data_IF_366083129777
#
_entry.id   IF_366083129777
#
_cell.length_a   1.000
_cell.length_b   1.000
_cell.length_c   1.000
_cell.angle_alpha   90.00
_cell.angle_beta   90.00
_cell.angle_gamma   90.00
#
_symmetry.space_group_name_H-M   'P 1'
#
loop_
_entity.id
_entity.type
_entity.pdbx_description
1 polymer ?
#
# COMPACT_ATOMS: atom_id res chain seq x y z
N UNK A 1 11.24 17.92 -5.81
CA UNK A 1 11.57 19.44 -5.32
C UNK A 1 10.40 19.77 -4.43
N UNK A 2 9.38 20.22 -4.96
CA UNK A 2 7.90 20.11 -3.96
C UNK A 2 7.69 19.47 -2.73
N UNK A 3 8.07 18.11 -2.63
CA UNK A 3 7.90 17.23 -1.55
C UNK A 3 8.61 17.69 -0.61
N UNK A 4 10.00 17.96 -0.74
CA UNK A 4 11.20 18.46 0.30
C UNK A 4 11.18 20.05 0.91
N UNK A 5 10.50 20.73 -0.48
CA UNK A 5 10.31 22.26 -0.02
C UNK A 5 8.94 22.53 1.33
N UNK A 6 8.02 21.36 0.67
CA UNK A 6 6.91 21.61 1.74
C UNK A 6 7.46 21.16 3.05
N UNK A 7 7.91 20.34 2.83
CA UNK A 7 8.42 19.06 4.67
C UNK A 7 9.38 19.76 5.30
N UNK A 8 11.16 19.89 4.49
CA UNK A 8 12.02 20.64 4.91
C UNK A 8 12.58 21.77 3.92
N UNK A 9 12.23 22.82 3.64
CA UNK A 9 12.67 23.65 2.86
C UNK A 9 14.18 24.03 3.33
N UNK A 10 15.05 23.56 4.19
CA UNK A 10 16.04 23.89 4.23
C UNK A 10 16.94 22.46 4.75
N UNK A 11 16.29 21.38 4.05
CA UNK A 11 17.01 20.60 4.19
C UNK A 11 18.25 20.09 3.44
N UNK A 12 19.44 19.49 3.77
CA UNK A 12 20.50 19.93 3.52
C UNK A 12 21.23 18.26 3.02
N UNK A 13 20.86 17.24 4.09
CA UNK A 13 20.91 15.70 3.98
C UNK A 13 19.40 14.99 4.12
N UNK A 14 19.24 14.03 3.66
CA UNK A 14 18.28 13.07 4.18
C UNK A 14 19.19 12.11 4.32
N UNK A 15 18.43 11.13 5.50
CA UNK A 15 18.60 9.70 5.79
C UNK A 15 17.63 8.55 5.41
N UNK A 16 17.93 7.78 4.15
CA UNK A 16 16.60 6.72 3.46
C UNK A 16 17.30 5.37 4.51
N UNK A 17 16.09 5.26 5.31
CA UNK A 17 15.85 3.46 5.79
C UNK A 17 15.24 2.58 5.06
N UNK A 18 15.67 1.64 4.72
CA UNK A 18 15.74 0.52 3.76
C UNK A 18 14.81 -0.49 4.77
N UNK A 19 13.94 -1.02 3.98
CA UNK A 19 13.60 -2.92 4.60
C UNK A 19 14.68 -3.51 5.16
N UNK A 20 14.35 -4.29 5.48
CA UNK A 20 15.57 -5.20 6.47
C UNK A 20 16.09 -6.50 5.67
N UNK A 21 15.63 -6.36 4.01
CA UNK A 21 15.61 -7.46 2.96
C UNK A 21 16.64 -7.38 2.21
N UNK A 22 18.09 -7.85 2.71
CA UNK A 22 19.23 -7.33 1.62
C UNK A 22 19.45 -8.99 0.51
N UNK A 23 18.58 -9.69 0.52
CA UNK A 23 18.56 -10.79 -0.25
C UNK A 23 17.60 -10.22 -2.04
N UNK A 24 16.95 -9.69 -1.54
CA UNK A 24 16.00 -9.17 -2.60
C UNK A 24 16.80 -7.97 -3.43
N UNK A 25 17.41 -8.83 -4.70
CA UNK A 25 18.10 -7.96 -5.18
C UNK A 25 17.17 -6.62 -6.22
N UNK A 26 15.96 -6.84 -6.23
CA UNK A 26 14.96 -6.14 -7.11
C UNK A 26 14.66 -4.89 -6.29
N UNK A 27 14.70 -5.29 -4.42
CA UNK A 27 14.06 -4.16 -3.70
C UNK A 27 15.70 -3.55 -3.63
N UNK A 28 16.42 -4.07 -3.63
CA UNK A 28 17.93 -2.84 -3.60
C UNK A 28 18.06 -2.02 -4.97
N UNK A 29 17.39 -2.74 -6.17
CA UNK A 29 17.80 -1.87 -6.82
C UNK A 29 16.81 -0.33 -6.78
N UNK A 30 15.74 -0.89 -6.14
CA UNK A 30 14.32 0.19 -6.10
C UNK A 30 15.17 1.14 -4.72
N UNK A 31 16.30 0.36 -4.10
CA UNK A 31 16.42 1.46 -3.07
C UNK A 31 17.37 2.41 -3.70
N UNK A 32 18.08 2.36 -4.59
CA UNK A 32 19.21 2.87 -5.70
C UNK A 32 18.67 3.64 -6.27
N UNK A 33 17.35 3.44 -6.97
CA UNK A 33 16.81 4.23 -7.85
C UNK A 33 15.92 5.24 -7.06
N UNK A 34 15.47 5.40 -6.34
CA UNK A 34 15.13 5.76 -4.44
C UNK A 34 16.22 7.53 -4.39
N UNK A 35 17.31 6.24 -4.25
CA UNK A 35 18.41 7.45 -4.03
C UNK A 35 18.50 8.15 -4.78
N UNK A 36 18.64 7.79 -6.06
CA UNK A 36 19.09 8.30 -7.09
C UNK A 36 18.19 10.05 -7.29
N UNK A 37 16.96 9.79 -7.54
CA UNK A 37 15.49 10.37 -7.80
C UNK A 37 16.07 11.51 -6.40
N UNK A 38 16.01 11.21 -5.31
CA UNK A 38 16.10 12.17 -3.99
C UNK A 38 17.53 12.98 -4.06
N UNK A 39 18.16 12.50 -4.74
CA UNK A 39 19.82 13.20 -5.27
C UNK A 39 19.34 14.13 -6.39
N UNK A 40 19.06 14.06 -7.05
CA UNK A 40 18.90 15.11 -8.10
C UNK A 40 17.76 16.19 -7.70
N UNK A 41 17.52 16.01 -6.10
CA UNK A 41 16.87 16.98 -5.38
C UNK A 41 17.44 18.17 -4.69
N UNK A 42 19.10 17.83 -5.33
CA UNK A 42 20.35 18.49 -4.54
C UNK A 42 20.41 18.07 -3.15
N UNK A 43 19.85 17.03 -2.61
CA UNK A 43 20.27 16.77 -1.33
C UNK A 43 21.47 15.43 -1.08
N UNK A 44 22.10 16.11 0.03
CA UNK A 44 22.94 14.45 0.40
C UNK A 44 22.05 13.14 0.62
N UNK A 45 21.90 11.97 0.40
CA UNK A 45 21.43 11.15 0.36
C UNK A 45 22.18 10.20 0.89
N UNK A 46 21.89 9.88 2.22
CA UNK A 46 22.67 8.47 2.97
C UNK A 46 21.62 7.91 3.08
N UNK A 47 22.32 6.20 3.70
CA UNK A 47 21.11 5.05 3.68
C UNK A 47 21.40 4.19 4.73
N UNK A 48 20.76 4.46 5.82
CA UNK A 48 20.86 4.18 7.23
C UNK A 48 20.20 2.79 7.47
N UNK A 49 20.59 1.52 8.09
CA UNK A 49 20.50 0.29 7.98
C UNK A 49 20.10 0.13 9.13
N UNK A 50 18.93 -0.60 9.31
CA UNK A 50 17.83 -1.11 11.27
C UNK A 50 18.39 -2.57 11.09
N UNK A 51 19.52 -3.00 10.20
CA UNK A 51 19.97 -4.65 10.86
C UNK A 51 21.26 -4.11 11.32
N UNK A 52 20.86 -5.03 13.31
CA UNK A 52 21.63 -5.16 13.59
C UNK A 52 23.24 -5.70 12.99
N UNK A 53 23.37 -6.73 12.18
CA UNK A 53 24.62 -6.91 12.02
C UNK A 53 25.21 -6.13 10.91
N UNK A 54 24.63 -4.77 10.30
CA UNK A 54 25.46 -3.75 9.72
C UNK A 54 25.85 -2.49 10.93
N UNK A 55 27.43 -2.69 11.33
CA UNK A 55 28.04 -2.32 12.04
C UNK A 55 28.58 -1.34 11.79
N UNK A 56 29.63 -1.28 10.48
CA UNK A 56 30.11 -0.51 9.24
C UNK A 56 29.57 -0.10 7.94
N UNK A 57 30.27 0.89 7.82
CA UNK A 57 29.93 1.29 6.14
C UNK A 57 29.95 -0.22 5.36
N UNK A 58 28.97 -0.84 4.68
CA UNK A 58 29.09 -1.94 4.00
C UNK A 58 28.48 -2.28 2.73
N UNK A 59 29.52 -1.74 1.82
CA UNK A 59 28.56 -2.00 0.37
C UNK A 59 28.17 -3.20 -0.51
N UNK A 60 27.12 -3.46 -0.88
CA UNK A 60 26.42 -4.06 -1.16
C UNK A 60 26.49 -4.14 -2.86
N UNK A 61 26.47 -5.00 -3.57
CA UNK A 61 26.44 -4.95 -5.26
C UNK A 61 25.27 -5.22 -5.85
N UNK A 62 25.11 -4.71 -7.26
CA UNK A 62 23.69 -4.81 -7.69
C UNK A 62 24.07 -5.31 -8.39
N UNK A 63 23.10 -5.92 -8.99
CA UNK A 63 23.06 -7.15 -10.45
C UNK A 63 23.20 -6.09 -11.65
N UNK A 64 23.33 -4.35 -12.18
CA UNK A 64 23.15 -3.90 -12.45
C UNK A 64 24.59 -3.19 -12.94
N UNK A 65 25.27 -3.36 -11.81
CA UNK A 65 26.87 -3.07 -11.38
C UNK A 65 27.11 -1.80 -10.65
N UNK A 66 26.22 -1.09 -9.69
CA UNK A 66 25.83 -0.33 -9.12
C UNK A 66 26.31 -1.10 -7.47
N UNK A 67 26.91 0.22 -6.90
CA UNK A 67 27.13 -0.75 -5.69
C UNK A 67 26.11 0.53 -4.40
N UNK A 68 25.40 -0.24 -3.47
CA UNK A 68 24.72 0.71 -2.47
C UNK A 68 25.80 0.53 -1.15
N UNK A 69 26.06 1.13 -0.27
CA UNK A 69 26.51 1.59 0.65
C UNK A 69 25.23 1.47 1.90
N UNK A 70 25.40 0.75 3.05
CA UNK A 70 24.42 0.58 3.97
C UNK A 70 25.36 1.52 5.09
N UNK A 71 24.39 2.13 6.15
CA UNK A 71 25.55 2.36 6.67
C UNK A 71 24.38 2.14 8.32
N UNK A 72 25.29 1.96 9.52
CA UNK A 72 24.93 1.69 10.80
C UNK A 72 24.22 3.31 10.72
N UNK A 73 22.95 3.01 11.61
CA UNK A 73 22.22 4.06 12.50
C UNK A 73 22.76 4.62 13.49
N UNK A 74 23.42 5.83 13.41
CA UNK A 74 23.57 6.22 14.81
C UNK A 74 22.36 7.18 15.29
N UNK A 75 22.14 7.30 16.67
CA UNK A 75 21.55 7.90 17.55
C UNK A 75 22.59 8.78 18.45
N UNK A 76 21.84 10.17 18.52
CA UNK A 76 23.02 10.64 19.53
C UNK A 76 21.86 11.80 20.02
N UNK A 77 21.52 11.56 21.32
CA UNK A 77 20.62 12.09 21.87
C UNK A 77 19.32 11.49 21.51
N UNK A 78 18.28 12.90 20.79
CA UNK A 78 17.02 12.58 20.37
C UNK A 78 16.82 12.55 18.89
N UNK A 79 18.15 12.97 18.36
CA UNK A 79 18.18 12.64 16.43
C UNK A 79 19.02 11.53 16.28
N UNK A 80 18.65 11.22 15.19
CA UNK A 80 18.86 10.11 14.16
C UNK A 80 19.76 10.33 12.79
N UNK A 81 20.87 9.57 12.71
CA UNK A 81 21.54 9.77 11.33
C UNK A 81 22.23 8.58 11.00
N UNK A 82 23.63 9.01 10.46
CA UNK A 82 24.64 8.40 10.30
C UNK A 82 25.82 8.77 10.58
N UNK A 83 27.16 7.99 10.67
CA UNK A 83 28.13 9.02 11.00
C UNK A 83 28.47 10.21 10.18
N UNK A 84 28.79 11.11 10.94
CA UNK A 84 29.01 12.66 9.98
C UNK A 84 28.11 13.15 9.16
N UNK A 85 27.11 12.68 9.31
CA UNK A 85 25.77 13.48 9.41
C UNK A 85 24.36 12.83 10.13
N UNK A 86 23.77 14.35 10.42
CA UNK A 86 22.51 14.07 11.40
C UNK A 86 21.31 14.89 10.50
N UNK A 87 20.46 14.39 9.94
CA UNK A 87 19.88 15.04 8.52
C UNK A 87 18.34 15.71 9.34
N UNK A 88 17.82 16.65 8.67
CA UNK A 88 16.52 17.29 9.15
C UNK A 88 15.54 16.53 8.55
N UNK A 89 15.61 15.30 8.08
CA UNK A 89 14.59 14.60 7.32
C UNK A 89 14.97 12.82 7.76
N UNK A 90 14.41 11.99 7.85
CA UNK A 90 14.38 10.73 7.52
C UNK A 90 13.59 9.76 6.92
N UNK A 91 13.47 9.52 5.71
CA UNK A 91 12.69 8.76 4.93
C UNK A 91 12.36 7.53 5.07
N UNK A 92 11.48 6.91 5.66
CA UNK A 92 10.95 5.69 5.97
C UNK A 92 10.77 5.00 4.19
N UNK A 93 11.63 3.80 3.68
CA UNK A 93 11.06 2.84 2.94
C UNK A 93 10.96 1.23 3.70
N UNK A 94 10.85 1.63 4.86
CA UNK A 94 10.30 0.33 5.45
C UNK A 94 9.14 0.65 6.47
N UNK A 95 8.39 -0.40 5.94
CA UNK A 95 6.89 -0.69 6.17
C UNK A 95 6.95 -0.69 7.76
N UNK A 96 7.58 -0.70 8.59
CA UNK A 96 7.66 -1.14 10.17
C UNK A 96 6.84 -2.11 10.62
N UNK A 97 6.27 -2.79 10.19
CA UNK A 97 5.32 -3.97 9.91
C UNK A 97 5.52 -4.97 11.43
N UNK A 98 7.34 -5.17 11.35
CA UNK A 98 7.36 -5.94 13.01
C UNK A 98 7.37 -5.00 13.99
N UNK A 99 6.95 -3.88 14.29
CA UNK A 99 6.86 -3.47 15.27
C UNK A 99 7.80 -1.95 14.99
N UNK A 100 7.91 -0.99 15.32
CA UNK A 100 8.30 0.50 15.61
C UNK A 100 9.74 0.56 16.61
N UNK A 101 10.54 0.03 15.85
CA UNK A 101 12.24 -0.29 16.77
C UNK A 101 11.98 1.13 17.73
N UNK A 102 12.76 1.03 18.79
CA UNK A 102 13.41 2.34 19.78
C UNK A 102 13.88 3.39 19.40
N UNK A 103 15.05 2.97 18.73
CA UNK A 103 15.78 3.93 17.91
C UNK A 103 14.82 5.54 17.03
N UNK A 104 13.73 4.61 16.44
CA UNK A 104 12.60 5.64 15.94
C UNK A 104 11.85 6.30 16.99
N UNK A 105 11.98 5.94 18.56
CA UNK A 105 11.07 6.78 19.32
C UNK A 105 11.42 7.94 20.02
N UNK A 106 10.78 8.87 19.88
CA UNK A 106 11.09 9.69 20.76
C UNK A 106 12.41 11.02 20.05
N UNK A 107 12.11 11.16 18.60
CA UNK A 107 12.92 11.98 18.09
C UNK A 107 12.50 13.26 18.04
N UNK A 108 13.26 14.07 17.79
CA UNK A 108 13.06 15.84 18.29
C UNK A 108 13.94 16.72 16.75
N UNK A 109 13.59 17.64 16.47
CA UNK A 109 13.74 18.24 15.70
C UNK A 109 14.17 17.61 14.03
N UNK A 110 13.52 16.48 13.82
CA UNK A 110 13.62 15.48 12.24
C UNK A 110 12.25 14.96 11.98
N UNK A 111 12.05 15.23 11.24
CA UNK A 111 11.28 14.78 10.10
C UNK A 111 10.93 13.32 9.85
N UNK A 112 10.64 12.20 10.81
CA UNK A 112 10.22 10.73 9.67
C UNK A 112 8.93 10.77 9.04
N UNK A 113 9.58 10.27 7.96
CA UNK A 113 8.45 10.00 6.36
C UNK A 113 8.27 8.59 6.02
N UNK A 114 6.82 8.70 5.89
CA UNK A 114 5.81 9.17 7.08
C UNK A 114 5.81 8.75 8.28
N UNK A 115 5.27 9.48 9.18
CA UNK A 115 5.63 9.63 10.59
C UNK A 115 5.07 8.29 11.49
N UNK A 116 6.08 8.04 12.30
CA UNK A 116 6.42 6.46 13.03
C UNK A 116 4.38 5.88 13.47
N UNK A 117 3.83 7.14 13.60
CA UNK A 117 1.92 6.10 13.58
C UNK A 117 1.36 5.99 12.83
N UNK A 118 2.01 6.24 11.61
CA UNK A 118 1.65 5.72 10.28
C UNK A 118 2.12 4.33 9.94
N UNK A 119 2.62 3.74 10.95
CA UNK A 119 3.92 2.28 10.58
C UNK A 119 2.13 1.33 10.72
N UNK A 120 3.29 0.06 10.24
CA UNK A 120 2.13 -0.44 9.95
C UNK A 120 1.72 -1.37 11.47
N UNK A 121 2.55 -1.51 11.95
CA UNK A 121 2.56 -2.16 13.31
C UNK A 121 1.24 -1.74 14.16
N UNK A 122 0.91 -0.32 13.80
CA UNK A 122 -0.18 0.36 14.95
C UNK A 122 -1.76 0.53 13.88
N UNK A 123 -1.03 0.37 12.68
CA UNK A 123 -2.45 1.17 11.94
C UNK A 123 -3.43 0.23 11.24
N UNK A 124 -5.15 0.57 11.23
CA UNK A 124 -5.97 -0.05 10.91
C UNK A 124 -6.71 0.02 9.58
N UNK A 125 -6.56 -1.10 8.64
CA UNK A 125 -7.14 -0.63 7.57
C UNK A 125 -8.68 -0.17 7.43
N UNK A 126 -9.41 -0.65 8.25
CA UNK A 126 -11.05 -0.41 8.81
C UNK A 126 -10.76 1.25 8.65
N UNK A 127 -9.86 2.20 8.80
CA UNK A 127 -10.02 3.74 9.73
C UNK A 127 -9.46 4.45 7.73
N UNK A 128 -8.52 4.02 7.08
CA UNK A 128 -8.43 4.22 6.00
C UNK A 128 -9.77 3.99 4.57
N UNK A 129 -10.29 2.67 4.64
CA UNK A 129 -10.96 2.56 3.86
C UNK A 129 -13.19 3.23 4.42
N UNK A 130 -12.81 3.71 5.92
CA UNK A 130 -13.93 4.67 6.74
C UNK A 130 -13.68 6.25 5.89
N UNK A 131 -12.26 6.52 6.11
CA UNK A 131 -11.78 8.20 5.05
C UNK A 131 -12.09 7.91 3.64
N UNK A 132 -11.85 6.76 3.07
CA UNK A 132 -12.27 6.87 1.48
C UNK A 132 -13.51 7.17 1.24
N UNK A 133 -14.59 6.14 1.66
CA UNK A 133 -15.81 6.43 2.16
C UNK A 133 -16.53 7.84 2.19
N UNK A 134 -15.90 7.93 2.89
CA UNK A 134 -16.34 9.89 3.15
C UNK A 134 -16.14 10.39 1.55
N UNK A 135 -14.57 10.41 1.18
CA UNK A 135 -14.01 10.85 0.04
C UNK A 135 -14.79 10.57 -1.22
N UNK A 136 -15.18 9.47 -1.26
CA UNK A 136 -16.00 8.69 -2.16
C UNK A 136 -17.22 9.21 -2.84
N UNK A 137 -18.00 9.47 -1.76
CA UNK A 137 -19.26 10.19 -1.51
C UNK A 137 -19.14 11.99 -2.34
N UNK A 138 -18.43 12.30 -1.59
CA UNK A 138 -18.45 13.58 -1.91
C UNK A 138 -17.69 13.98 -3.20
N UNK A 139 -16.80 13.13 -3.58
CA UNK A 139 -16.50 12.79 -5.11
C UNK A 139 -17.41 12.66 -5.88
N UNK A 140 -18.30 11.53 -5.57
CA UNK A 140 -19.43 11.47 -6.37
C UNK A 140 -20.70 12.22 -6.29
N UNK A 141 -21.36 13.00 -5.55
CA UNK A 141 -21.90 13.91 -5.44
C UNK A 141 -21.75 15.31 -6.04
N UNK A 142 -20.73 15.75 -6.11
CA UNK A 142 -19.83 16.63 -6.78
C UNK A 142 -19.88 16.28 -8.57
N UNK A 143 -19.78 15.38 -8.93
CA UNK A 143 -19.36 14.91 -10.37
C UNK A 143 -21.14 13.99 -10.61
N UNK A 144 -21.81 14.03 -10.27
CA UNK A 144 -22.71 12.86 -10.33
C UNK A 144 -22.92 12.09 -11.05
N UNK A 145 -21.53 10.93 -9.88
CA UNK A 145 -21.30 9.43 -10.68
C UNK A 145 -22.12 8.57 -9.11
N UNK A 146 -22.17 7.55 -9.30
CA UNK A 146 -22.95 6.48 -8.67
C UNK A 146 -20.99 6.19 -7.66
N UNK A 147 -21.23 6.51 -6.43
CA UNK A 147 -19.99 6.43 -5.34
C UNK A 147 -19.38 4.70 -5.62
N UNK A 148 -20.25 3.93 -5.65
CA UNK A 148 -19.65 2.23 -6.04
C UNK A 148 -19.17 2.17 -7.27
N UNK A 149 -18.82 3.19 -7.92
CA UNK A 149 -18.11 3.10 -9.13
C UNK A 149 -16.60 2.73 -8.83
N UNK A 150 -16.30 3.96 -7.40
CA UNK A 150 -15.31 3.98 -7.17
C UNK A 150 -15.07 3.89 -6.10
N UNK A 151 -15.57 3.44 -5.21
CA UNK A 151 -15.66 2.49 -3.57
C UNK A 151 -15.75 1.07 -3.74
N UNK A 152 -15.33 0.28 -3.48
CA UNK A 152 -15.89 -1.31 -2.82
C UNK A 152 -16.63 -1.29 -1.66
N UNK A 153 -17.45 -2.00 -1.64
CA UNK A 153 -18.36 -2.36 -0.19
C UNK A 153 -17.13 -2.74 0.63
N UNK A 154 -17.37 -2.01 2.18
CA UNK A 154 -16.44 -3.16 2.99
C UNK A 154 -17.62 -3.30 4.25
N UNK A 155 -17.35 -4.10 5.27
CA UNK A 155 -17.46 -4.29 6.58
C UNK A 155 -16.62 -4.58 7.70
N UNK A 156 -16.28 -4.80 8.44
CA UNK A 156 -15.54 -5.18 9.69
C UNK A 156 -16.31 -5.97 10.66
N UNK A 157 -15.26 -7.06 10.66
CA UNK A 157 -16.19 -7.66 12.26
C UNK A 157 -14.69 -8.04 13.54
N UNK A 158 -15.21 -7.39 14.44
CA UNK A 158 -14.72 -7.39 15.43
C UNK A 158 -14.53 -8.44 16.23
N UNK A 159 -13.45 -8.83 17.46
CA UNK A 159 -13.54 -10.02 18.19
C UNK A 159 -13.85 -10.98 17.92
N UNK A 160 -13.20 -11.63 16.60
CA UNK A 160 -12.66 -12.65 15.75
C UNK A 160 -11.70 -13.75 16.55
N UNK A 161 -11.76 -15.08 16.59
CA UNK A 161 -10.48 -15.79 17.23
C UNK A 161 -11.04 -17.12 15.79
N UNK A 162 -10.06 -17.01 14.88
CA UNK A 162 -10.22 -18.29 14.48
C UNK A 162 -9.82 -19.72 14.52
N UNK A 163 -8.57 -19.45 15.47
CA UNK A 163 -8.82 -21.25 16.71
C UNK A 163 -9.83 -21.39 17.47
N UNK A 164 -10.17 -20.66 18.22
CA UNK A 164 -11.78 -21.32 18.84
C UNK A 164 -12.83 -21.14 18.14
N UNK A 165 -12.78 -20.28 17.06
CA UNK A 165 -14.31 -20.58 16.37
C UNK A 165 -14.99 -19.25 16.66
N UNK A 166 -14.59 -18.13 17.56
CA UNK A 166 -15.36 -17.17 17.85
C UNK A 166 -15.15 -16.05 17.03
N UNK A 167 -16.45 -15.44 16.69
CA UNK A 167 -16.65 -14.55 15.97
C UNK A 167 -17.14 -15.06 14.39
N UNK A 168 -16.93 -15.93 14.55
CA UNK A 168 -17.93 -16.97 13.09
C UNK A 168 -19.35 -16.13 12.85
N UNK A 169 -20.49 -16.25 13.84
CA UNK A 169 -21.31 -15.73 13.31
C UNK A 169 -21.17 -13.88 12.65
N UNK A 170 -20.84 -13.58 13.32
CA UNK A 170 -20.20 -12.38 12.64
C UNK A 170 -19.74 -11.88 11.52
N UNK A 171 -18.59 -12.81 11.09
CA UNK A 171 -18.00 -13.22 9.87
C UNK A 171 -19.06 -13.50 8.78
N UNK A 172 -20.19 -14.27 9.23
CA UNK A 172 -21.04 -14.68 8.07
C UNK A 172 -21.76 -13.58 8.20
N UNK A 173 -22.32 -12.98 8.72
CA UNK A 173 -23.28 -11.92 8.41
C UNK A 173 -22.87 -11.31 7.97
N UNK A 174 -21.40 -10.29 7.90
CA UNK A 174 -21.44 -9.38 7.49
C UNK A 174 -20.54 -9.41 5.91
N UNK A 175 -20.24 -11.00 5.61
CA UNK A 175 -19.79 -11.42 4.30
C UNK A 175 -21.53 -11.50 3.55
N UNK A 176 -22.17 -11.93 3.69
CA UNK A 176 -23.42 -12.08 3.31
C UNK A 176 -23.73 -10.64 3.32
N UNK A 177 -23.82 -9.08 4.28
CA UNK A 177 -24.34 -8.02 3.90
C UNK A 177 -23.51 -7.61 2.97
N UNK A 178 -22.19 -7.58 2.52
CA UNK A 178 -21.10 -6.96 1.91
C UNK A 178 -21.75 -8.10 0.73
N UNK A 179 -22.13 -9.42 -0.07
CA UNK A 179 -22.08 -10.06 -1.14
C UNK A 179 -23.56 -9.48 -1.49
N UNK A 180 -24.74 -9.55 -0.62
CA UNK A 180 -25.62 -8.72 -1.56
C UNK A 180 -25.87 -7.95 -1.55
N UNK A 181 -24.88 -6.90 -0.85
CA UNK A 181 -24.83 -5.20 -1.74
C UNK A 181 -24.27 -5.38 -2.70
N UNK A 182 -22.81 -6.10 -3.05
CA UNK A 182 -22.51 -6.23 -4.66
C UNK A 182 -23.49 -6.91 -6.19
N UNK A 183 -24.06 -8.46 -4.95
CA UNK A 183 -25.43 -8.87 -5.92
C UNK A 183 -26.27 -7.73 -6.45
N UNK A 184 -26.84 -6.80 -5.77
CA UNK A 184 -27.71 -6.18 -5.64
C UNK A 184 -26.88 -4.73 -6.98
N UNK A 185 -25.97 -4.31 -6.83
CA UNK A 185 -25.13 -3.58 -7.73
C UNK A 185 -24.65 -4.27 -9.10
N UNK A 186 -24.17 -5.38 -9.09
CA UNK A 186 -23.53 -6.32 -9.88
C UNK A 186 -25.21 -6.46 -10.90
N UNK A 187 -26.54 -6.66 -10.72
CA UNK A 187 -28.04 -6.58 -11.16
C UNK A 187 -28.08 -4.94 -11.30
N UNK A 188 -27.99 -4.13 -10.92
CA UNK A 188 -28.03 -2.81 -11.69
C UNK A 188 -27.18 -2.68 -12.90
N UNK A 189 -25.98 -3.08 -13.17
CA UNK A 189 -25.00 -2.71 -13.70
C UNK A 189 -25.37 -3.97 -15.21
N UNK A 190 -26.01 -4.94 -14.77
CA UNK A 190 -25.78 -5.76 -16.37
C UNK A 190 -24.33 -6.55 -15.84
N UNK A 191 -23.73 -6.90 -14.55
CA UNK A 191 -22.61 -7.55 -14.40
C UNK A 191 -23.13 -9.26 -14.69
N UNK A 192 -22.20 -10.27 -14.92
CA UNK A 192 -22.26 -11.15 -14.96
C UNK A 192 -21.42 -12.27 -14.25
N UNK A 193 -20.14 -11.68 -14.19
CA UNK A 193 -19.05 -11.94 -12.72
C UNK A 193 -19.35 -12.66 -11.76
N UNK A 194 -18.81 -13.61 -11.10
CA UNK A 194 -19.75 -13.85 -9.78
C UNK A 194 -18.94 -13.46 -8.63
N UNK A 195 -20.08 -12.09 -7.67
CA UNK A 195 -19.86 -11.51 -6.47
C UNK A 195 -18.60 -12.71 -5.70
N UNK A 196 -17.80 -11.79 -4.93
CA UNK A 196 -16.43 -11.99 -3.83
C UNK A 196 -16.31 -10.97 -3.24
N UNK A 197 -15.76 -11.58 -1.87
CA UNK A 197 -15.42 -10.85 -0.69
C UNK A 197 -13.97 -11.31 -0.72
N UNK A 198 -12.59 -10.57 -0.24
CA UNK A 198 -11.84 -10.42 0.18
C UNK A 198 -11.16 -10.14 1.88
N UNK A 199 -11.72 -11.40 2.62
CA UNK A 199 -11.28 -10.99 4.16
C UNK A 199 -9.53 -10.70 4.75
N UNK A 200 -9.87 -9.61 5.57
CA UNK A 200 -8.19 -9.50 5.26
C UNK A 200 -7.99 -9.14 6.93
N UNK A 201 -6.90 -9.50 7.69
CA UNK A 201 -6.83 -9.01 9.23
C UNK A 201 -6.67 -7.42 9.05
N UNK A 202 -7.33 -6.58 10.02
CA UNK A 202 -7.51 -5.38 10.05
C UNK A 202 -6.21 -4.91 9.94
N UNK A 203 -5.65 -4.87 11.21
CA UNK A 203 -3.92 -4.54 11.33
C UNK A 203 -3.01 -6.02 10.57
N UNK A 204 -1.49 -5.49 10.73
CA UNK A 204 -0.15 -5.85 10.02
C UNK A 204 -0.49 -5.85 8.50
N UNK A 205 0.62 -6.65 7.91
CA UNK A 205 1.65 -6.31 6.43
C UNK A 205 1.00 -7.73 5.87
N UNK A 206 1.03 -7.48 4.56
CA UNK A 206 1.18 -8.51 2.94
C UNK A 206 1.14 -10.34 3.68
N UNK A 207 0.28 -10.95 2.65
CA UNK A 207 0.63 -12.40 2.53
C UNK A 207 -0.33 -13.08 3.55
N UNK A 208 -0.31 -13.35 4.68
CA UNK A 208 -0.67 -13.82 5.88
C UNK A 208 -2.40 -12.77 6.43
N UNK A 209 -3.31 -13.73 6.70
CA UNK A 209 -4.57 -12.85 7.36
C UNK A 209 -5.01 -12.76 6.09
N UNK A 210 -5.26 -13.18 4.90
CA UNK A 210 -6.17 -12.80 3.24
C UNK A 210 -6.81 -14.01 2.68
N UNK A 211 -7.92 -13.64 2.77
CA UNK A 211 -8.91 -14.90 2.07
C UNK A 211 -9.71 -14.96 1.23
N UNK A 212 -10.25 -15.52 0.22
CA UNK A 212 -11.22 -14.93 -0.50
C UNK A 212 -12.44 -15.90 -0.67
N UNK A 213 -13.49 -15.36 -0.33
CA UNK A 213 -14.97 -15.93 -0.13
C UNK A 213 -16.08 -15.71 -1.35
N UNK A 214 -16.82 -16.51 -2.29
CA UNK A 214 -17.87 -16.05 -2.75
C UNK A 214 -19.30 -16.43 -2.40
N UNK A 215 -19.14 -17.54 -1.46
CA UNK A 215 -20.12 -17.57 -0.06
C UNK A 215 -20.22 -18.04 0.82
N UNK A 216 -21.16 -16.99 1.98
CA UNK A 216 -20.80 -16.91 3.64
C UNK A 216 -20.68 -18.76 4.09
N UNK A 217 -21.61 -19.24 3.57
CA UNK A 217 -21.01 -20.63 3.89
C UNK A 217 -20.26 -21.68 4.04
N UNK A 218 -18.89 -20.90 3.30
CA UNK A 218 -17.29 -21.10 3.32
C UNK A 218 -16.49 -20.80 4.88
N UNK A 219 -17.37 -19.84 4.99
CA UNK A 219 -16.92 -19.69 6.68
C UNK A 219 -16.97 -21.05 7.43
N UNK A 220 -18.12 -21.44 7.90
CA UNK A 220 -18.71 -22.58 8.55
C UNK A 220 -17.29 -24.31 8.01
N UNK A 221 -17.52 -23.81 6.81
CA UNK A 221 -15.67 -24.93 6.54
C UNK A 221 -14.51 -24.62 6.65
N UNK A 222 -14.05 -23.89 6.90
CA UNK A 222 -12.55 -23.53 7.03
C UNK A 222 -12.15 -24.53 8.04
N UNK A 223 -11.16 -25.12 6.71
CA UNK A 223 -10.37 -26.24 6.76
C UNK A 223 -8.53 -25.41 7.76
N UNK A 224 -8.05 -27.04 8.39
CA UNK A 224 -7.03 -26.19 9.48
C UNK A 224 -5.95 -25.16 8.29
N UNK A 225 -5.82 -25.56 7.08
CA UNK A 225 -4.81 -24.47 6.63
C UNK A 225 -5.37 -23.18 6.86
N UNK A 226 -6.72 -22.78 6.38
CA UNK A 226 -7.35 -21.75 5.97
C UNK A 226 -7.59 -20.96 7.50
N UNK A 227 -7.62 -21.93 8.74
CA UNK A 227 -7.46 -21.35 9.83
C UNK A 227 -6.68 -20.40 10.50
N UNK A 228 -5.30 -21.49 10.39
CA UNK A 228 -4.00 -21.26 10.53
C UNK A 228 -3.25 -20.01 9.46
N UNK A 229 -3.77 -19.71 8.59
CA UNK A 229 -3.47 -18.59 7.78
C UNK A 229 -4.16 -17.17 8.13
N UNK A 230 -5.34 -17.48 8.59
CA UNK A 230 -6.21 -16.15 9.20
C UNK A 230 -6.30 -16.09 10.65
N UNK A 231 -5.09 -17.18 11.41
CA UNK A 231 -5.17 -16.61 12.72
C UNK A 231 -3.97 -15.88 13.47
N UNK A 232 -3.04 -15.72 12.55
CA UNK A 232 -1.42 -15.14 12.92
C UNK A 232 -1.22 -14.65 11.39
N UNK A 233 -0.97 -13.10 11.40
CA UNK A 233 0.01 -12.36 10.46
C UNK A 233 1.03 -12.63 10.91
N UNK A 234 2.12 -12.01 9.80
CA UNK A 234 3.82 -11.77 9.79
C UNK A 234 4.41 -11.64 11.54
N UNK A 235 4.86 -12.17 11.68
CA UNK A 235 5.49 -11.92 13.53
C UNK A 235 4.79 -12.26 14.24
N UNK A 236 3.58 -13.28 13.87
CA UNK A 236 2.99 -14.17 15.32
C UNK A 236 2.00 -12.65 15.97
N UNK A 237 1.50 -12.21 15.58
CA UNK A 237 0.39 -11.29 15.87
C UNK A 237 -1.30 -11.83 15.67
N UNK A 238 -2.10 -12.24 16.86
CA UNK A 238 -3.48 -12.47 16.86
C UNK A 238 -4.25 -11.59 15.28
N UNK A 239 -4.79 -12.22 14.89
CA UNK A 239 -6.31 -11.78 14.29
C UNK A 239 -7.32 -11.52 15.26
N UNK A 240 -7.00 -9.98 15.85
CA UNK A 240 -8.67 -10.02 16.55
C UNK A 240 -9.98 -9.05 15.87
N UNK A 241 -9.58 -8.43 14.66
CA UNK A 241 -10.65 -7.56 13.62
C UNK A 241 -9.94 -8.17 12.42
N UNK A 242 -11.09 -8.37 11.68
CA UNK A 242 -11.15 -8.59 10.27
C UNK A 242 -11.96 -7.49 9.40
N UNK A 243 -11.29 -7.19 8.25
CA UNK A 243 -12.16 -6.58 7.30
C UNK A 243 -12.70 -7.31 5.99
N UNK A 244 -13.76 -7.46 5.65
CA UNK A 244 -14.57 -7.50 4.80
C UNK A 244 -14.57 -6.93 3.59
N UNK A 245 -13.72 -7.02 2.66
CA UNK A 245 -13.76 -6.16 1.02
C UNK A 245 -14.49 -6.95 0.08
N UNK A 246 -15.62 -5.95 -0.40
CA UNK A 246 -15.57 -6.83 -2.02
C UNK A 246 -14.55 -6.81 -2.64
N UNK A 247 -14.74 -7.78 -3.36
CA UNK A 247 -13.77 -7.91 -4.54
C UNK A 247 -13.83 -7.82 -5.68
N UNK A 248 -12.88 -6.80 -6.24
CA UNK A 248 -12.83 -6.16 -7.31
C UNK A 248 -11.78 -7.28 -8.55
N UNK A 249 -12.68 -7.15 -9.79
CA UNK A 249 -12.20 -8.25 -11.21
C UNK A 249 -11.21 -6.87 -11.63
N UNK A 250 -9.90 -7.68 -11.88
CA UNK A 250 -9.35 -7.19 -13.41
C UNK A 250 -9.20 -7.58 -14.71
N UNK A 251 -9.38 -7.29 -15.40
CA UNK A 251 -9.97 -7.63 -16.90
C UNK A 251 -8.95 -7.31 -17.73
N UNK A 252 -8.16 -6.24 -17.18
CA UNK A 252 -6.98 -5.03 -18.02
C UNK A 252 -5.80 -6.27 -18.20
N UNK A 253 -5.06 -6.70 -19.59
CA UNK A 253 -4.58 -7.57 -19.98
C UNK A 253 -3.11 -7.00 -20.82
N UNK A 254 -2.10 -7.60 -20.83
CA UNK A 254 -0.90 -6.80 -21.25
C UNK A 254 -0.46 -8.07 -21.37
N UNK A 255 -0.24 -8.35 -22.74
CA UNK A 255 0.21 -9.65 -23.52
C UNK A 255 -0.12 -11.21 -23.26
N UNK A 256 -1.67 -10.35 -23.17
CA UNK A 256 -2.67 -11.79 -22.75
C UNK A 256 -2.87 -12.30 -21.57
N UNK A 257 -1.83 -11.51 -20.42
CA UNK A 257 -1.90 -12.04 -18.95
C UNK A 257 -2.68 -10.92 -18.39
N UNK A 258 -3.03 -11.24 -17.42
CA UNK A 258 -4.15 -10.21 -16.44
C UNK A 258 -2.85 -9.19 -15.80
N UNK A 259 -3.49 -7.96 -15.67
CA UNK A 259 -2.65 -7.30 -15.16
C UNK A 259 -3.34 -6.01 -14.37
N UNK A 260 -2.29 -5.74 -13.51
CA UNK A 260 -3.17 -4.48 -12.37
C UNK A 260 -2.26 -3.21 -12.27
N UNK A 261 -2.93 -2.28 -12.61
CA UNK A 261 -1.66 -0.64 -12.71
C UNK A 261 -2.00 -0.47 -11.48
N UNK A 262 -0.57 -0.02 -11.31
CA UNK A 262 0.53 0.62 -10.19
C UNK A 262 0.56 2.32 -9.95
N UNK A 263 0.08 2.76 -9.16
CA UNK A 263 0.25 4.27 -9.66
C UNK A 263 1.21 4.55 -8.77
N UNK A 264 2.37 5.74 -8.61
CA UNK A 264 3.25 6.38 -8.25
C UNK A 264 3.08 7.79 -8.18
N UNK A 265 3.20 8.46 -6.62
CA UNK A 265 3.22 9.97 -6.31
C UNK A 265 3.97 9.99 -5.87
N UNK A 266 4.54 10.92 -5.69
CA UNK A 266 5.05 12.17 -4.76
C UNK A 266 5.09 13.40 -4.51
N UNK A 267 4.42 14.15 -3.24
CA UNK A 267 3.81 14.93 -2.73
C UNK A 267 2.10 14.68 -3.05
N UNK A 268 1.59 15.61 -4.27
CA UNK A 268 0.13 15.38 -4.55
C UNK A 268 0.52 15.27 -6.10
N UNK A 269 1.77 14.82 -7.26
CA UNK A 269 1.65 14.36 -8.50
C UNK A 269 1.51 12.83 -8.44
N UNK A 270 1.00 12.58 -9.78
CA UNK A 270 1.28 11.35 -10.32
C UNK A 270 2.33 11.35 -11.12
N UNK A 271 3.64 10.68 -10.80
CA UNK A 271 4.58 10.93 -11.55
C UNK A 271 5.53 9.34 -12.06
N UNK A 272 4.00 8.36 -12.21
CA UNK A 272 4.43 7.13 -13.10
C UNK A 272 3.55 6.04 -12.39
N UNK A 273 4.11 4.57 -12.80
CA UNK A 273 3.54 3.72 -12.02
C UNK A 273 3.88 2.21 -13.01
N UNK A 274 3.32 1.28 -12.78
CA UNK A 274 3.79 0.28 -13.60
C UNK A 274 2.28 -0.60 -13.52
N UNK A 275 2.49 -1.85 -14.56
CA UNK A 275 1.72 -2.66 -14.73
C UNK A 275 2.50 -3.76 -13.86
N UNK A 276 1.27 -4.66 -12.76
CA UNK A 276 1.80 -6.13 -12.46
C UNK A 276 0.94 -7.21 -12.83
N UNK A 277 2.09 -8.00 -13.75
CA UNK A 277 1.19 -8.72 -14.99
C UNK A 277 1.43 -10.18 -14.36
N UNK A 278 0.98 -11.29 -13.99
CA UNK A 278 0.65 -12.44 -13.61
C UNK A 278 -0.13 -13.34 -14.97
N UNK A 279 0.69 -14.09 -14.93
CA UNK A 279 0.52 -14.98 -16.38
C UNK A 279 -0.44 -16.26 -15.68
N UNK A 280 0.03 -16.66 -14.65
CA UNK A 280 -0.84 -17.93 -14.04
C UNK A 280 -2.04 -17.40 -13.01
N UNK A 281 -2.45 -16.46 -13.26
CA UNK A 281 -3.56 -15.97 -11.84
C UNK A 281 -4.53 -15.18 -12.88
N UNK A 282 -5.73 -15.86 -12.33
CA UNK A 282 -6.94 -15.00 -12.65
C UNK A 282 -7.73 -13.84 -12.12
N UNK A 283 -8.46 -13.28 -13.10
CA UNK A 283 -9.16 -12.01 -12.63
C UNK A 283 -9.48 -11.59 -11.24
N UNK A 284 -9.67 -12.88 -10.60
CA UNK A 284 -10.28 -12.59 -9.05
C UNK A 284 -9.18 -13.02 -8.38
N UNK A 285 -8.01 -13.39 -8.51
CA UNK A 285 -7.12 -13.87 -7.82
C UNK A 285 -5.60 -13.08 -7.67
N UNK A 286 -5.34 -12.55 -6.31
CA UNK A 286 -4.44 -11.32 -5.93
C UNK A 286 -3.00 -12.07 -6.69
N UNK A 287 -2.71 -11.09 -7.83
CA UNK A 287 -1.73 -10.75 -8.55
C UNK A 287 -0.44 -10.47 -7.98
N UNK A 288 -0.33 -10.13 -6.68
CA UNK A 288 0.59 -10.04 -5.92
C UNK A 288 1.37 -11.17 -5.30
N UNK A 289 1.29 -12.33 -6.22
CA UNK A 289 1.79 -13.37 -5.66
C UNK A 289 3.43 -14.03 -6.36
N UNK A 290 3.99 -15.33 -5.66
CA UNK A 290 5.34 -15.36 -6.63
C UNK A 290 5.13 -16.08 -8.29
N UNK A 291 5.52 -15.53 -9.08
CA UNK A 291 5.58 -15.31 -10.41
C UNK A 291 4.76 -14.50 -11.87
N UNK A 292 4.60 -13.15 -10.62
CA UNK A 292 4.37 -11.85 -11.18
C UNK A 292 5.78 -11.35 -11.47
N UNK A 293 5.65 -10.55 -12.64
CA UNK A 293 6.51 -9.47 -12.83
C UNK A 293 6.04 -7.97 -13.35
N UNK A 294 6.86 -6.75 -13.72
CA UNK A 294 6.52 -5.80 -14.01
C UNK A 294 6.34 -5.52 -14.80
N UNK A 295 5.45 -4.74 -16.10
CA UNK A 295 5.42 -4.60 -17.14
C UNK A 295 5.70 -2.59 -17.29
N UNK A 296 6.07 -1.86 -17.87
CA UNK A 296 6.30 -0.60 -17.72
C UNK A 296 4.63 -0.24 -18.12
N UNK A 297 3.94 0.18 -17.24
CA UNK A 297 2.61 1.19 -17.97
C UNK A 297 3.21 2.39 -18.87
N UNK A 298 2.99 2.27 -20.13
CA UNK A 298 3.04 2.63 -21.40
C UNK A 298 2.33 4.13 -20.86
N UNK A 299 3.35 4.85 -20.69
CA UNK A 299 2.64 6.63 -20.14
C UNK A 299 3.75 7.37 -22.12
N UNK A 300 2.98 6.90 -22.53
CA UNK A 300 3.27 7.34 -24.15
C UNK A 300 2.72 9.38 -23.89
N UNK A 301 1.56 8.92 -23.27
CA UNK A 301 0.87 10.62 -22.58
C UNK A 301 1.13 10.39 -21.27
N UNK A 302 1.13 11.77 -20.86
CA UNK A 302 1.39 11.91 -19.72
C UNK A 302 -0.05 11.46 -18.70
N UNK A 303 -0.04 10.91 -17.08
CA UNK A 303 -1.44 10.98 -16.50
C UNK A 303 -2.07 11.86 -16.54
N UNK A 304 -1.63 13.39 -16.29
CA UNK A 304 -1.79 14.56 -16.12
C UNK A 304 -2.71 15.45 -17.52
N UNK A 305 -2.93 14.83 -18.39
CA UNK A 305 -3.40 15.43 -20.01
C UNK A 305 -4.15 14.61 -20.25
N UNK A 306 -5.83 14.72 -19.81
CA UNK A 306 -6.72 14.38 -20.62
C UNK A 306 -7.02 14.67 -21.78
N UNK A 307 -7.10 13.70 -22.93
CA UNK A 307 -7.69 14.87 -24.07
C UNK A 307 -9.18 14.85 -23.91
N UNK A 308 -9.73 15.65 -23.60
CA UNK A 308 -10.96 16.27 -23.44
C UNK A 308 -12.13 16.33 -24.87
N UNK A 309 -10.90 16.64 -25.85
CA UNK A 309 -11.83 16.80 -27.43
C UNK A 309 -12.42 15.54 -28.11
N UNK A 310 -11.13 14.33 -27.53
CA UNK A 310 -11.50 13.02 -28.33
C UNK A 310 -12.75 12.90 -27.42
N UNK A 311 -13.32 11.88 -28.77
CA UNK A 311 -14.46 11.25 -28.52
C UNK A 311 -14.59 10.06 -27.78
N UNK A 312 -13.63 9.73 -27.85
CA UNK A 312 -13.42 8.38 -27.42
C UNK A 312 -13.10 8.22 -25.95
N UNK A 313 -13.91 8.24 -24.80
CA UNK A 313 -13.91 8.28 -23.25
C UNK A 313 -12.63 7.66 -22.33
N UNK A 314 -12.47 6.56 -22.96
CA UNK A 314 -11.13 5.46 -22.66
C UNK A 314 -10.20 5.34 -23.78
N UNK A 315 -10.31 6.30 -24.57
CA UNK A 315 -8.53 6.64 -24.81
C UNK A 315 -7.38 6.59 -24.14
N UNK A 316 -6.12 6.17 -24.39
CA UNK A 316 -5.10 5.93 -23.81
C UNK A 316 -5.18 6.95 -22.68
N UNK A 317 -4.48 7.87 -22.94
CA UNK A 317 -4.83 9.55 -22.30
C UNK A 317 -5.52 9.73 -21.10
N UNK A 318 -7.15 9.66 -21.24
CA UNK A 318 -8.19 9.59 -20.42
C UNK A 318 -8.42 8.62 -19.40
N UNK A 319 -8.18 7.27 -19.77
CA UNK A 319 -8.00 6.13 -18.78
C UNK A 319 -6.78 6.18 -18.05
N UNK A 320 -5.73 7.05 -18.77
CA UNK A 320 -4.80 7.18 -17.72
C UNK A 320 -5.04 8.07 -16.40
N UNK A 321 -5.59 9.37 -17.07
CA UNK A 321 -5.96 10.38 -15.83
C UNK A 321 -6.98 9.82 -15.28
N UNK A 322 -8.28 8.91 -15.62
CA UNK A 322 -9.17 8.18 -14.87
C UNK A 322 -8.16 7.30 -13.38
N UNK A 323 -7.14 6.66 -13.63
CA UNK A 323 -6.11 5.99 -12.61
C UNK A 323 -5.67 6.86 -11.86
N UNK A 324 -5.31 8.18 -13.06
CA UNK A 324 -4.44 9.36 -11.43
C UNK A 324 -5.73 10.29 -10.78
N UNK A 325 -6.75 10.22 -11.50
CA UNK A 325 -8.00 10.41 -10.56
C UNK A 325 -8.00 9.87 -9.58
N UNK A 326 -8.23 8.43 -9.45
CA UNK A 326 -8.20 7.60 -8.19
C UNK A 326 -7.56 7.45 -7.67
N UNK A 327 -6.19 7.09 -8.03
CA UNK A 327 -5.08 7.29 -7.33
C UNK A 327 -4.97 8.41 -5.92
N UNK A 328 -5.20 9.84 -6.67
CA UNK A 328 -5.45 11.00 -5.69
C UNK A 328 -6.31 11.10 -4.66
N UNK A 329 -7.30 10.16 -5.20
CA UNK A 329 -7.86 10.16 -3.61
C UNK A 329 -7.99 9.16 -2.69
N UNK A 330 -7.56 8.36 -3.36
CA UNK A 330 -7.31 7.10 -2.52
C UNK A 330 -5.98 7.84 -1.43
N UNK A 331 -5.02 8.70 -2.23
CA UNK A 331 -3.49 9.41 -1.39
C UNK A 331 -4.05 10.43 -0.11
N UNK A 332 -5.29 11.12 -0.70
CA UNK A 332 -6.23 12.07 0.25
C UNK A 332 -6.39 11.60 1.12
N UNK A 333 -7.14 10.40 1.22
CA UNK A 333 -8.06 9.48 2.46
C UNK A 333 -6.57 8.71 2.99
N UNK A 334 -5.17 8.60 2.43
CA UNK A 334 -4.04 8.28 3.31
C UNK A 334 -3.49 9.69 4.03
N UNK A 335 -3.57 10.83 3.78
CA UNK A 335 -3.50 11.78 4.61
C UNK A 335 -4.35 11.90 5.46
N UNK A 336 -5.69 12.22 4.90
CA UNK A 336 -6.84 12.54 6.19
C UNK A 336 -6.76 11.43 7.08
N UNK A 337 -6.58 9.91 6.79
CA UNK A 337 -6.26 8.95 7.80
C UNK A 337 -4.87 9.20 8.69
N UNK A 338 -4.03 9.66 7.98
CA UNK A 338 -2.81 9.95 8.97
C UNK A 338 -3.09 11.08 10.16
N UNK A 339 -3.39 12.43 9.35
CA UNK A 339 -3.88 12.88 10.48
C UNK A 339 -4.82 12.96 11.43
N UNK A 340 -5.89 12.29 11.15
CA UNK A 340 -7.13 11.80 12.23
C UNK A 340 -6.31 11.15 13.36
N UNK A 341 -4.69 10.34 12.77
CA UNK A 341 -4.10 9.55 14.00
C UNK A 341 -3.38 9.78 14.31
N UNK A 342 -2.66 10.80 14.44
CA UNK A 342 -1.72 11.94 14.84
C UNK A 342 -1.80 11.46 16.71
N UNK A 343 -1.23 10.91 17.29
CA UNK A 343 -1.04 10.92 19.31
C UNK A 343 -1.13 12.82 19.42
N UNK A 344 -1.91 12.87 20.66
CA UNK A 344 -2.27 14.31 21.05
C UNK A 344 -1.30 14.38 22.19
#
# INVERSE_FOLDING_TARGET
MSAIEHICPQAKSIVLIPENHTRNQFYLQNVAQLAQILRMTGLEVRIGSLLPDITAPTPVDLPNGETLLLEPLVRTGNCLGVEGCTPCAILLNNDLSAGIPPILQGLEEQYVLPPVHAAWAVRRKSRHFSVYDEIAREFAHTFGIDPWRINPAFSVCRSVNFQEGHGEECLKAQVDAVLNTVRAKYREYGIEETPYVVVKADAGTYGMGVMTIKDAAEITGLNRRQRNKMSVVKEGLEVNEVLIQEGVHSFETVRGAVAEPVIYMIDRYVVGGFYRVHTQRGKDENLNAPGMHFESLAFTTGCNLPDCFCRDPDALPNRFYAYGVVGRLAALAAAIELERTEPK
#
